data_IF_608659472287
#
_entry.id   IF_608659472287
#
_cell.length_a   1.000
_cell.length_b   1.000
_cell.length_c   1.000
_cell.angle_alpha   90.00
_cell.angle_beta   90.00
_cell.angle_gamma   90.00
#
_symmetry.space_group_name_H-M   'P 1'
#
loop_
_entity.id
_entity.type
_entity.pdbx_description
1 polymer ?
#
# COMPACT_ATOMS: atom_id res chain seq x y z
N UNK A 1 26.77 -7.80 -14.49
CA UNK A 1 27.05 -6.67 -14.13
C UNK A 1 25.01 -5.81 -14.08
N UNK A 2 24.89 -5.58 -12.80
CA UNK A 2 23.47 -5.24 -12.34
C UNK A 2 23.39 -3.72 -12.30
N UNK A 3 23.95 -2.91 -12.94
CA UNK A 3 23.92 -1.91 -13.08
C UNK A 3 22.48 -1.13 -14.66
N UNK A 4 22.38 -2.00 -15.72
CA UNK A 4 21.34 -1.86 -16.39
C UNK A 4 19.85 -1.53 -15.59
N UNK A 5 19.69 -2.37 -14.41
CA UNK A 5 18.44 -2.40 -13.34
C UNK A 5 18.68 -1.19 -12.40
N UNK A 6 20.01 -0.20 -12.29
CA UNK A 6 20.37 1.05 -12.13
C UNK A 6 19.67 1.85 -12.75
N UNK A 7 20.33 2.04 -14.04
CA UNK A 7 19.98 2.34 -15.04
C UNK A 7 18.12 2.17 -15.29
N UNK A 8 17.60 1.79 -15.54
CA UNK A 8 16.71 1.48 -15.62
C UNK A 8 15.50 2.08 -14.95
N UNK A 9 16.01 1.86 -13.61
CA UNK A 9 15.04 2.44 -11.97
C UNK A 9 15.29 3.76 -11.90
N UNK A 10 16.49 4.07 -12.20
CA UNK A 10 17.06 4.95 -12.02
C UNK A 10 17.52 6.11 -12.86
N UNK A 11 17.25 6.50 -14.29
CA UNK A 11 17.10 7.19 -15.32
C UNK A 11 16.74 9.01 -14.63
N UNK A 12 17.11 9.45 -14.92
CA UNK A 12 17.32 11.07 -13.96
C UNK A 12 16.19 11.92 -15.67
N UNK A 13 15.05 11.22 -15.33
CA UNK A 13 14.08 11.67 -16.74
C UNK A 13 13.74 13.14 -15.71
N UNK A 14 14.38 13.51 -14.20
CA UNK A 14 13.56 14.78 -13.81
C UNK A 14 14.69 15.61 -13.63
N UNK A 15 14.49 16.57 -14.58
CA UNK A 15 15.58 18.04 -14.66
C UNK A 15 14.54 18.83 -13.54
N UNK A 16 15.03 19.12 -12.16
CA UNK A 16 13.75 20.14 -11.60
C UNK A 16 13.91 21.56 -12.43
N UNK A 17 12.85 22.19 -12.55
CA UNK A 17 12.09 23.54 -13.64
C UNK A 17 11.92 24.02 -12.33
N UNK A 18 12.17 25.10 -12.22
CA UNK A 18 11.91 26.41 -11.24
C UNK A 18 10.12 26.39 -11.06
N UNK A 19 9.39 25.60 -12.43
CA UNK A 19 7.97 26.06 -12.42
C UNK A 19 7.18 24.48 -11.86
N UNK A 20 8.57 23.53 -11.94
CA UNK A 20 7.36 22.20 -11.27
C UNK A 20 8.74 21.46 -10.95
N UNK A 21 8.80 21.83 -9.45
CA UNK A 21 9.60 21.72 -8.80
C UNK A 21 8.89 20.25 -7.46
N UNK A 22 9.29 18.72 -7.76
CA UNK A 22 9.05 17.94 -7.11
C UNK A 22 10.07 17.33 -6.48
N UNK A 23 9.44 16.84 -4.81
CA UNK A 23 10.56 16.30 -4.09
C UNK A 23 10.19 14.55 -4.42
N UNK A 24 11.75 14.01 -4.29
CA UNK A 24 11.67 12.52 -4.49
C UNK A 24 12.73 11.46 -3.57
N UNK A 25 13.62 12.46 -2.46
CA UNK A 25 14.44 12.31 -1.78
C UNK A 25 15.27 11.54 -2.10
N UNK A 26 15.95 10.16 -1.59
CA UNK A 26 16.47 8.96 -2.17
C UNK A 26 15.55 8.06 -2.47
N UNK A 27 14.59 8.42 -2.99
CA UNK A 27 13.68 7.51 -3.78
C UNK A 27 13.67 7.14 -4.98
N UNK A 28 14.57 8.02 -5.59
CA UNK A 28 14.52 8.25 -7.44
C UNK A 28 13.47 8.37 -8.26
N UNK A 29 12.44 8.60 -7.47
CA UNK A 29 11.20 8.78 -8.42
C UNK A 29 10.00 9.29 -7.53
N UNK A 30 9.49 10.53 -7.97
CA UNK A 30 8.80 11.24 -7.11
C UNK A 30 7.01 10.59 -6.59
N UNK A 31 6.85 9.90 -7.85
CA UNK A 31 5.39 8.68 -6.99
C UNK A 31 5.85 7.56 -6.04
N UNK A 32 7.27 6.85 -6.45
CA UNK A 32 7.43 6.29 -5.20
C UNK A 32 7.70 6.95 -4.24
N UNK A 33 8.25 8.15 -4.10
CA UNK A 33 8.47 8.62 -2.68
C UNK A 33 7.19 9.54 -2.33
N UNK A 34 6.24 9.51 -3.14
CA UNK A 34 4.72 9.37 -2.64
C UNK A 34 3.64 8.26 -1.80
N UNK A 35 4.04 7.18 -2.21
CA UNK A 35 3.39 5.78 -1.83
C UNK A 35 4.05 6.30 -0.36
N UNK A 36 5.53 6.51 -0.21
CA UNK A 36 6.12 5.81 1.43
C UNK A 36 5.77 7.29 1.93
N UNK A 37 5.67 8.32 2.10
CA UNK A 37 5.30 9.32 2.67
C UNK A 37 3.71 9.30 3.25
N UNK A 38 2.86 8.94 1.56
CA UNK A 38 1.61 8.58 2.42
C UNK A 38 1.65 7.47 3.48
N UNK A 39 2.08 6.92 2.98
CA UNK A 39 1.76 5.44 3.85
C UNK A 39 2.50 5.75 5.38
N UNK A 40 3.48 6.38 5.39
CA UNK A 40 4.03 6.68 6.88
C UNK A 40 2.93 7.65 7.64
N UNK A 41 2.52 8.63 6.43
CA UNK A 41 0.68 9.88 7.43
C UNK A 41 -0.17 8.88 8.02
N UNK A 42 -0.67 7.65 6.95
CA UNK A 42 -1.28 6.77 7.85
C UNK A 42 -0.87 5.90 8.81
N UNK A 43 0.47 5.31 8.93
CA UNK A 43 1.11 4.89 9.93
C UNK A 43 0.64 5.86 11.08
N UNK A 44 1.11 7.28 11.21
CA UNK A 44 1.18 8.16 12.03
C UNK A 44 -0.14 8.60 12.31
N UNK A 45 -1.42 8.59 11.67
CA UNK A 45 -2.94 8.67 11.73
C UNK A 45 -3.07 7.51 12.79
N UNK A 46 -2.85 6.05 12.73
CA UNK A 46 -3.12 4.71 13.85
C UNK A 46 -2.43 5.34 15.09
N UNK A 47 -1.63 5.95 14.81
CA UNK A 47 -0.63 5.91 16.21
C UNK A 47 -1.03 7.29 17.40
N UNK A 48 -1.64 7.84 16.33
CA UNK A 48 -2.22 9.15 17.40
C UNK A 48 -3.59 8.80 17.78
N UNK A 49 -4.31 7.29 17.48
CA UNK A 49 -5.58 7.21 17.81
C UNK A 49 -4.92 6.22 18.91
N UNK A 50 -3.78 5.99 19.13
CA UNK A 50 -4.03 4.98 20.57
C UNK A 50 -2.51 5.58 21.32
N UNK A 51 -2.52 6.62 21.15
CA UNK A 51 -1.07 7.82 21.91
C UNK A 51 -1.97 9.06 22.70
N UNK A 52 -1.42 9.02 23.99
CA UNK A 52 -2.04 9.95 25.01
C UNK A 52 -0.37 11.00 25.35
N UNK A 53 -0.47 12.50 25.63
CA UNK A 53 -0.10 13.23 25.78
C UNK A 53 1.00 13.88 25.01
N UNK A 54 2.79 13.75 24.92
CA UNK A 54 3.67 14.35 24.34
C UNK A 54 3.97 13.44 23.18
N UNK A 55 3.81 12.08 23.49
CA UNK A 55 3.81 11.14 21.90
C UNK A 55 3.20 11.56 21.24
N UNK A 56 1.93 11.47 21.15
CA UNK A 56 0.71 12.14 20.38
C UNK A 56 0.88 13.58 20.08
N UNK A 57 1.47 14.35 20.23
CA UNK A 57 1.83 15.57 20.01
C UNK A 57 3.04 15.08 18.65
N UNK A 58 4.30 14.27 18.70
CA UNK A 58 5.06 13.94 17.83
C UNK A 58 3.89 12.99 17.09
N UNK A 59 3.28 12.23 16.94
CA UNK A 59 3.25 11.77 15.99
C UNK A 59 2.29 12.21 15.23
N UNK A 60 1.60 14.01 15.47
CA UNK A 60 0.78 14.51 15.03
C UNK A 60 1.74 15.46 14.13
N UNK A 61 2.78 16.06 14.61
CA UNK A 61 3.70 16.56 14.14
C UNK A 61 4.66 16.16 12.66
N UNK A 62 4.64 14.87 12.83
CA UNK A 62 5.39 13.93 12.04
C UNK A 62 4.39 13.15 10.83
N UNK A 63 3.12 13.18 11.10
CA UNK A 63 1.41 12.97 10.13
C UNK A 63 1.60 14.08 9.23
N UNK A 64 1.74 15.17 9.74
CA UNK A 64 1.59 16.68 9.15
C UNK A 64 2.58 16.61 8.31
N UNK A 65 4.28 16.27 8.53
CA UNK A 65 5.48 16.56 8.12
C UNK A 65 5.06 15.47 6.84
N UNK A 66 4.38 14.15 6.93
CA UNK A 66 4.60 13.36 5.59
C UNK A 66 3.35 13.86 4.82
N UNK A 67 2.45 14.21 5.50
CA UNK A 67 1.22 14.63 4.75
C UNK A 67 1.70 15.66 3.69
N UNK A 68 2.61 17.06 4.25
CA UNK A 68 3.19 18.17 3.42
C UNK A 68 4.29 17.57 2.59
N UNK A 69 5.23 16.61 2.57
CA UNK A 69 6.05 15.40 1.72
C UNK A 69 5.43 14.95 0.71
N UNK A 70 4.52 14.03 0.75
CA UNK A 70 3.34 13.43 -0.14
C UNK A 70 2.68 14.50 -0.92
N UNK A 71 2.54 15.68 -0.54
CA UNK A 71 1.68 16.63 -1.52
C UNK A 71 2.63 17.82 -2.62
N UNK A 72 4.29 17.87 -1.45
CA UNK A 72 5.47 17.95 -2.45
C UNK A 72 6.19 17.40 -3.51
N UNK A 73 5.72 16.20 -3.01
CA UNK A 73 6.41 15.09 -4.29
C UNK A 73 5.25 15.57 -5.70
N UNK A 74 3.88 16.25 -5.98
CA UNK A 74 3.42 16.62 -6.92
C UNK A 74 2.76 14.81 -7.77
N UNK A 75 2.60 13.91 -7.07
CA UNK A 75 2.22 12.62 -7.14
C UNK A 75 0.72 12.69 -6.98
N UNK A 76 0.25 13.08 -8.40
CA UNK A 76 -1.28 12.46 -7.96
C UNK A 76 -2.04 11.43 -7.69
N UNK A 77 -1.17 10.22 -8.36
CA UNK A 77 -1.31 8.84 -7.92
C UNK A 77 -1.39 8.82 -6.05
N UNK A 78 -0.31 9.64 -5.95
CA UNK A 78 0.04 9.13 -4.63
C UNK A 78 -1.40 9.80 -3.66
N UNK A 79 -1.39 10.53 -4.05
CA UNK A 79 -2.74 11.80 -3.36
C UNK A 79 -4.26 11.23 -3.34
N UNK A 80 -4.32 10.43 -4.77
CA UNK A 80 -5.68 9.78 -5.06
C UNK A 80 -5.37 8.46 -4.23
N UNK A 81 -4.28 7.82 -4.06
CA UNK A 81 -4.15 6.51 -3.37
C UNK A 81 -4.26 7.15 -1.76
N UNK A 82 -3.75 8.06 -1.29
CA UNK A 82 -4.22 8.44 0.05
C UNK A 82 -5.24 8.86 0.27
N UNK A 83 -5.84 9.37 -0.35
CA UNK A 83 -7.64 9.40 -0.40
C UNK A 83 -8.23 8.39 -0.30
N UNK A 84 -8.17 7.40 -1.17
CA UNK A 84 -8.57 5.96 -1.32
C UNK A 84 -8.30 5.39 0.14
N UNK A 85 -7.28 5.23 0.47
CA UNK A 85 -7.02 4.57 1.77
C UNK A 85 -7.02 5.03 3.06
N UNK A 86 -7.56 6.52 3.26
CA UNK A 86 -8.37 7.54 4.26
C UNK A 86 -10.00 6.62 4.52
N UNK A 87 -10.66 6.92 3.34
CA UNK A 87 -11.86 6.24 3.21
C UNK A 87 -11.89 4.87 3.51
N UNK A 88 -10.92 3.76 3.12
CA UNK A 88 -10.79 2.78 3.15
C UNK A 88 -10.41 2.54 4.85
N UNK A 89 -9.52 3.09 5.63
CA UNK A 89 -9.29 3.22 7.02
C UNK A 89 -10.44 3.57 8.18
N UNK A 90 -10.95 4.88 7.67
CA UNK A 90 -12.14 4.97 8.40
C UNK A 90 -12.85 3.77 8.30
N UNK A 91 -13.46 3.28 6.82
CA UNK A 91 -14.29 1.94 6.92
C UNK A 91 -14.38 0.95 7.76
N UNK A 92 -12.92 1.01 8.10
CA UNK A 92 -12.57 -0.44 8.63
C UNK A 92 -12.40 -0.11 10.34
N UNK A 93 -12.06 0.95 10.46
CA UNK A 93 -12.34 1.76 11.78
C UNK A 93 -13.31 1.40 12.40
N UNK A 94 -13.17 1.11 14.01
CA UNK A 94 -14.66 0.37 14.93
C UNK A 94 -14.52 1.56 15.55
N UNK A 95 -13.54 2.32 15.88
CA UNK A 95 -13.36 3.98 16.62
C UNK A 95 -14.48 4.53 16.10
N UNK A 96 -14.97 5.44 16.83
CA UNK A 96 -15.68 7.20 16.60
C UNK A 96 -14.34 7.78 16.43
N UNK A 97 -13.20 7.71 17.13
CA UNK A 97 -12.27 8.56 16.78
C UNK A 97 -11.47 8.31 15.29
N UNK A 98 -11.42 7.08 15.48
CA UNK A 98 -10.73 6.79 13.95
C UNK A 98 -11.57 6.81 12.80
N UNK A 99 -12.49 7.03 12.77
CA UNK A 99 -13.64 7.34 11.84
C UNK A 99 -13.45 8.99 11.76
N UNK A 100 -13.51 9.65 12.80
CA UNK A 100 -13.24 10.89 12.42
C UNK A 100 -12.24 11.61 12.07
N UNK A 101 -11.30 10.77 12.42
CA UNK A 101 -9.83 11.30 12.48
C UNK A 101 -9.39 11.22 10.74
N UNK A 102 -9.87 9.82 10.07
CA UNK A 102 -10.03 9.32 8.89
C UNK A 102 -10.97 10.46 8.05
N UNK A 103 -11.79 10.94 8.73
CA UNK A 103 -13.00 11.84 7.39
C UNK A 103 -12.43 13.32 7.48
N UNK A 104 -11.84 13.94 8.79
CA UNK A 104 -11.19 15.26 8.71
C UNK A 104 -9.48 14.83 7.77
N UNK A 105 -8.82 14.25 8.19
CA UNK A 105 -7.59 14.21 7.08
C UNK A 105 -8.05 13.31 5.51
N UNK A 106 -9.11 13.12 5.49
CA UNK A 106 -9.65 13.01 3.91
C UNK A 106 -10.11 14.61 3.38
N UNK A 107 -10.84 15.12 4.14
CA UNK A 107 -11.15 16.07 3.89
C UNK A 107 -10.14 17.46 3.59
N UNK A 108 -9.06 17.58 4.62
CA UNK A 108 -8.26 18.57 4.64
C UNK A 108 -7.24 18.68 3.40
N UNK A 109 -6.94 16.85 2.95
CA UNK A 109 -6.13 16.36 1.76
C UNK A 109 -6.69 16.98 0.56
N UNK A 110 -7.93 17.24 0.27
CA UNK A 110 -8.61 17.38 -0.61
C UNK A 110 -8.77 18.82 -0.81
N UNK A 111 -8.51 19.63 0.50
CA UNK A 111 -8.62 21.37 0.16
C UNK A 111 -7.31 21.32 -0.20
N UNK A 112 -6.43 20.85 0.71
CA UNK A 112 -4.86 20.81 0.19
C UNK A 112 -4.76 20.75 -0.99
N UNK A 113 -4.72 19.53 -1.45
CA UNK A 113 -4.65 19.02 -2.80
C UNK A 113 -5.31 20.02 -3.92
N UNK A 114 -6.47 20.52 -3.79
CA UNK A 114 -6.95 21.85 -4.87
C UNK A 114 -5.79 23.08 -4.51
N UNK A 115 -5.57 23.47 -3.63
CA UNK A 115 -4.87 24.70 -3.51
C UNK A 115 -3.39 24.60 -3.78
N UNK A 116 -2.96 23.24 -3.96
CA UNK A 116 -1.16 23.41 -4.25
C UNK A 116 -1.27 22.98 -5.56
N UNK A 117 0.01 24.31 -6.14
CA UNK A 117 -0.49 24.19 -8.03
C UNK A 117 0.73 22.61 -8.39
N UNK A 118 1.10 22.20 -7.76
CA UNK A 118 2.01 20.87 -7.46
C UNK A 118 1.05 19.69 -7.99
N UNK A 119 0.00 19.68 -6.98
CA UNK A 119 -0.72 18.83 -7.62
C UNK A 119 -2.09 19.13 -8.55
N UNK A 120 -2.29 20.16 -9.00
CA UNK A 120 -3.13 20.75 -9.56
C UNK A 120 -2.70 20.79 -11.24
N UNK A 121 -1.54 21.06 -11.94
CA UNK A 121 -1.31 21.59 -12.74
C UNK A 121 -1.52 20.35 -13.72
N UNK A 122 -2.03 20.86 -15.20
CA UNK A 122 -1.95 20.41 -16.22
C UNK A 122 -1.16 19.18 -16.85
N UNK A 123 -1.67 17.53 -16.82
CA UNK A 123 -1.09 16.53 -16.32
C UNK A 123 -0.31 16.24 -18.41
N UNK A 124 0.46 16.12 -18.00
CA UNK A 124 1.51 15.13 -19.34
C UNK A 124 0.69 13.67 -19.56
N UNK A 125 -0.47 13.89 -20.70
CA UNK A 125 -1.74 13.13 -20.91
C UNK A 125 -0.80 11.57 -20.63
N UNK A 126 -0.89 10.68 -19.95
CA UNK A 126 -0.96 9.12 -20.02
C UNK A 126 -1.61 8.50 -21.01
N UNK A 127 -2.92 9.02 -21.65
CA UNK A 127 -3.49 8.66 -22.67
C UNK A 127 -2.96 8.23 -23.91
N UNK A 128 -1.89 8.42 -23.91
CA UNK A 128 -1.10 8.13 -25.04
C UNK A 128 -0.81 6.71 -24.75
N UNK A 129 0.17 6.42 -23.54
CA UNK A 129 1.07 5.47 -23.20
C UNK A 129 -0.09 4.93 -23.29
N UNK A 130 -1.17 4.99 -22.68
CA UNK A 130 -2.38 3.67 -22.18
C UNK A 130 -3.26 3.24 -23.50
N UNK A 131 -3.45 3.83 -24.86
CA UNK A 131 -3.76 3.70 -26.06
C UNK A 131 -2.34 2.73 -26.76
N UNK A 132 -1.25 2.91 -26.41
CA UNK A 132 -0.37 1.98 -27.14
C UNK A 132 0.22 0.76 -25.98
N UNK A 133 -0.52 1.24 -24.59
CA UNK A 133 -0.53 -0.21 -24.03
C UNK A 133 -1.72 -0.87 -24.29
N UNK A 134 -2.90 -0.57 -24.84
CA UNK A 134 -4.33 -1.20 -25.70
C UNK A 134 -3.68 -2.03 -27.03
N UNK A 135 -2.99 -1.25 -27.45
CA UNK A 135 -2.67 -1.84 -29.22
C UNK A 135 -1.79 -2.95 -28.92
N UNK A 136 -0.72 -2.81 -27.60
CA UNK A 136 0.52 -4.06 -27.71
C UNK A 136 -0.63 -5.49 -27.21
N UNK A 137 -1.93 -5.08 -26.40
CA UNK A 137 -2.37 -6.40 -25.66
C UNK A 137 -3.26 -6.82 -26.79
N UNK A 138 -4.12 -6.40 -27.63
CA UNK A 138 -4.63 -6.51 -28.84
C UNK A 138 -4.11 -7.76 -29.81
N UNK A 139 -2.39 -7.27 -29.79
CA UNK A 139 -1.63 -7.92 -30.44
C UNK A 139 -1.38 -9.11 -30.44
N UNK A 140 -0.84 -9.11 -28.55
CA UNK A 140 -0.05 -10.76 -28.54
C UNK A 140 -0.94 -10.54 -26.85
N UNK A 141 -2.43 -10.86 -26.85
CA UNK A 141 -3.35 -10.86 -25.12
C UNK A 141 -2.40 -11.93 -24.44
N UNK A 142 -2.94 -13.17 -24.94
CA UNK A 142 -2.98 -14.34 -24.13
C UNK A 142 -1.29 -14.76 -23.22
N UNK A 143 0.03 -14.45 -23.89
CA UNK A 143 1.43 -14.63 -23.07
C UNK A 143 1.76 -13.13 -23.27
N UNK A 144 1.83 -12.49 -23.41
CA UNK A 144 1.90 -10.71 -23.57
C UNK A 144 3.37 -10.60 -24.31
N UNK A 145 4.09 -9.79 -23.63
CA UNK A 145 5.31 -9.23 -24.73
C UNK A 145 6.20 -9.45 -23.67
N UNK A 146 6.27 -10.07 -22.83
CA UNK A 146 7.34 -10.79 -21.60
C UNK A 146 7.74 -9.31 -20.35
N UNK A 147 8.31 -9.91 -19.17
CA UNK A 147 9.01 -9.18 -18.73
C UNK A 147 9.03 -7.80 -18.81
N UNK A 148 10.13 -7.72 -19.84
CA UNK A 148 10.60 -6.16 -20.16
C UNK A 148 9.58 -5.72 -21.94
N UNK A 149 8.48 -6.57 -22.20
CA UNK A 149 7.94 -6.41 -23.03
C UNK A 149 7.45 -4.26 -23.74
N UNK A 150 6.49 -4.12 -22.44
CA UNK A 150 6.57 -2.49 -22.88
C UNK A 150 7.68 -1.83 -23.23
N UNK A 151 9.13 -1.97 -22.37
CA UNK A 151 10.29 -1.03 -22.58
C UNK A 151 10.78 -1.68 -24.26
N UNK A 152 10.90 -3.15 -24.56
CA UNK A 152 11.30 -3.18 -26.32
C UNK A 152 10.07 -2.81 -26.94
N UNK A 153 9.17 -2.65 -26.73
CA UNK A 153 8.22 -1.59 -27.89
C UNK A 153 8.00 -0.24 -27.72
N UNK A 154 7.81 0.31 -26.91
CA UNK A 154 7.43 1.56 -26.53
C UNK A 154 8.83 2.94 -26.17
N UNK A 155 10.29 2.19 -25.67
CA UNK A 155 11.13 2.61 -24.95
C UNK A 155 10.84 2.83 -23.35
N UNK A 156 9.62 2.86 -23.16
CA UNK A 156 8.98 2.93 -21.69
C UNK A 156 8.90 1.85 -20.65
N UNK A 157 9.34 1.96 -19.61
CA UNK A 157 9.19 1.28 -18.52
C UNK A 157 7.91 0.04 -18.51
N UNK A 158 7.22 0.95 -18.16
CA UNK A 158 5.44 0.40 -18.05
C UNK A 158 4.61 1.85 -18.47
N UNK A 159 3.14 1.23 -18.58
CA UNK A 159 2.12 1.61 -19.12
C UNK A 159 1.70 2.97 -18.06
N UNK A 160 2.15 2.78 -16.89
CA UNK A 160 2.02 4.15 -15.95
C UNK A 160 0.32 3.55 -15.34
N UNK A 161 0.59 1.91 -15.60
CA UNK A 161 -1.19 1.59 -14.72
C UNK A 161 -0.73 -0.24 -14.44
N UNK A 162 -1.03 -0.41 -13.47
CA UNK A 162 -0.82 -2.18 -13.05
C UNK A 162 -0.98 -3.27 -13.87
N UNK A 163 -2.41 -2.71 -14.08
CA UNK A 163 -3.91 -3.64 -15.59
C UNK A 163 -2.93 -4.14 -16.33
N UNK A 164 -2.72 -2.51 -16.89
CA UNK A 164 -2.35 -2.70 -18.49
C UNK A 164 -0.81 -3.06 -18.65
N UNK A 165 -0.11 -2.53 -17.64
CA UNK A 165 1.54 -3.13 -17.76
C UNK A 165 1.45 -4.83 -17.64
N UNK A 166 1.01 -4.84 -16.54
CA UNK A 166 0.76 -6.93 -16.29
C UNK A 166 0.37 -7.49 -17.38
N UNK A 167 -0.85 -6.78 -17.97
CA UNK A 167 -1.44 -7.36 -19.25
C UNK A 167 -0.14 -7.40 -20.55
N UNK A 168 0.57 -6.23 -21.04
CA UNK A 168 1.20 -6.11 -21.98
C UNK A 168 2.37 -7.12 -21.80
N UNK A 169 2.99 -7.20 -20.28
CA UNK A 169 3.83 -8.28 -20.17
C UNK A 169 3.60 -9.53 -20.19
N UNK A 170 2.84 -10.13 -19.78
CA UNK A 170 2.16 -11.35 -19.13
C UNK A 170 1.16 -12.03 -19.78
N UNK A 171 -0.07 -10.72 -20.80
CA UNK A 171 -0.91 -10.90 -20.95
C UNK A 171 -2.22 -11.76 -20.10
N UNK A 172 -3.34 -12.16 -20.36
CA UNK A 172 -4.62 -12.50 -19.37
C UNK A 172 -4.10 -13.63 -18.39
N UNK A 173 -3.09 -14.49 -18.47
CA UNK A 173 -2.54 -15.05 -17.83
C UNK A 173 -1.71 -14.18 -16.26
N UNK A 174 -1.23 -13.44 -16.97
CA UNK A 174 -0.76 -12.60 -15.67
C UNK A 174 -1.72 -12.17 -15.36
N UNK A 175 -2.38 -11.55 -15.95
CA UNK A 175 -4.16 -10.35 -15.67
C UNK A 175 -4.43 -10.96 -14.37
N UNK A 176 -4.77 -12.45 -14.76
CA UNK A 176 -5.49 -13.55 -13.76
C UNK A 176 -4.88 -13.55 -12.71
N UNK A 177 -3.60 -13.89 -12.77
CA UNK A 177 -2.81 -14.34 -11.53
C UNK A 177 -2.79 -13.03 -10.58
N UNK A 178 -2.01 -11.81 -11.12
CA UNK A 178 -2.41 -10.56 -10.33
C UNK A 178 -4.07 -10.22 -9.79
N UNK A 179 -5.30 -10.54 -10.94
CA UNK A 179 -6.15 -10.08 -9.97
C UNK A 179 -6.72 -11.33 -8.77
N UNK A 180 -5.95 -12.57 -8.90
CA UNK A 180 -6.25 -13.24 -7.87
C UNK A 180 -5.77 -12.73 -6.45
N UNK A 181 -4.32 -12.65 -6.76
CA UNK A 181 -3.26 -12.12 -5.47
C UNK A 181 -4.12 -10.45 -4.68
N UNK A 182 -4.62 -10.08 -5.70
CA UNK A 182 -5.49 -8.35 -5.25
C UNK A 182 -6.72 -8.88 -4.73
N UNK A 183 -7.39 -9.71 -4.88
CA UNK A 183 -9.25 -10.18 -4.51
C UNK A 183 -8.57 -11.11 -3.21
N UNK A 184 -7.42 -11.37 -2.98
CA UNK A 184 -7.11 -12.74 -1.75
C UNK A 184 -6.89 -11.36 -0.86
N UNK A 185 -5.77 -10.27 -0.97
CA UNK A 185 -5.36 -9.19 -0.42
C UNK A 185 -6.40 -8.54 0.37
N UNK A 186 -7.81 -8.39 -0.42
CA UNK A 186 -8.63 -7.62 -0.09
C UNK A 186 -9.27 -8.38 0.51
N UNK A 187 -9.81 -9.84 0.18
CA UNK A 187 -10.10 -10.57 1.52
C UNK A 187 -9.82 -10.66 2.88
N UNK A 188 -8.39 -10.81 2.70
CA UNK A 188 -7.61 -10.78 4.38
C UNK A 188 -8.32 -9.73 5.31
N UNK A 189 -8.85 -8.00 4.38
CA UNK A 189 -8.87 -7.40 4.78
C UNK A 189 -9.97 -7.61 5.78
N UNK A 190 -11.03 -8.01 5.20
CA UNK A 190 -12.36 -8.04 5.34
C UNK A 190 -12.47 -9.59 6.91
N UNK A 191 -11.28 -10.18 6.69
CA UNK A 191 -10.63 -11.21 7.44
C UNK A 191 -10.32 -10.76 8.94
N UNK A 192 -9.43 -9.46 8.64
CA UNK A 192 -9.25 -8.86 10.11
C UNK A 192 -10.10 -7.72 10.91
N UNK A 193 -11.09 -7.27 9.91
CA UNK A 193 -12.09 -6.56 10.68
C UNK A 193 -13.21 -7.35 10.97
N UNK A 194 -13.44 -8.83 10.54
CA UNK A 194 -14.51 -9.70 11.40
C UNK A 194 -13.66 -10.13 12.85
N UNK A 195 -12.86 -10.33 12.81
CA UNK A 195 -11.76 -10.60 13.92
C UNK A 195 -11.38 -9.80 14.97
N UNK A 196 -12.32 -8.42 14.59
CA UNK A 196 -11.92 -7.40 15.31
C UNK A 196 -10.43 -6.99 15.64
N UNK A 197 -9.39 -7.25 14.56
CA UNK A 197 -7.92 -7.00 14.75
C UNK A 197 -7.76 -5.42 14.88
N UNK A 198 -7.08 -4.76 16.10
CA UNK A 198 -6.69 -3.14 16.09
C UNK A 198 -6.26 -2.66 14.98
N UNK A 199 -5.16 -3.42 14.01
CA UNK A 199 -4.30 -3.25 12.67
C UNK A 199 -5.09 -3.38 11.61
N UNK A 200 -6.59 -4.02 11.79
CA UNK A 200 -7.26 -3.87 10.64
C UNK A 200 -7.40 -2.63 9.93
N UNK A 201 -7.51 -1.31 10.57
CA UNK A 201 -7.68 -0.40 10.08
C UNK A 201 -6.61 0.55 9.14
N UNK A 202 -5.50 0.19 9.30
CA UNK A 202 -3.98 0.72 9.19
C UNK A 202 -3.49 0.15 8.19
N UNK A 203 -4.05 -1.11 7.98
CA UNK A 203 -3.60 -2.54 7.18
C UNK A 203 -4.21 -2.16 5.77
N UNK A 204 -5.49 -2.10 6.19
CA UNK A 204 -6.34 -1.97 4.77
C UNK A 204 -6.10 -0.44 3.94
N UNK A 205 -5.87 0.58 4.84
CA UNK A 205 -6.07 1.65 4.23
C UNK A 205 -4.18 1.97 3.43
N UNK A 206 -3.35 1.29 3.73
CA UNK A 206 -2.31 1.13 3.81
C UNK A 206 -2.31 0.10 2.03
N UNK A 207 -3.12 -1.35 2.00
CA UNK A 207 -3.25 -2.11 1.04
C UNK A 207 -3.99 -1.04 0.10
N UNK A 208 -5.00 -0.46 0.15
CA UNK A 208 -5.99 0.75 -0.76
C UNK A 208 -5.21 1.72 -1.38
N UNK A 209 -4.28 1.97 -0.33
CA UNK A 209 -3.57 3.76 -1.07
C UNK A 209 -2.09 3.06 -2.31
N UNK A 210 -2.08 1.41 -1.82
CA UNK A 210 -1.19 1.04 -2.63
C UNK A 210 -1.92 0.61 -4.31
N UNK A 211 -3.52 -0.26 -4.22
CA UNK A 211 -4.24 -0.26 -5.43
C UNK A 211 -4.42 0.79 -5.75
N UNK A 212 -4.90 1.99 -5.27
CA UNK A 212 -5.24 3.38 -5.44
C UNK A 212 -4.32 4.15 -6.05
N UNK A 213 -2.97 4.41 -6.43
CA UNK A 213 -2.34 4.62 -6.87
C UNK A 213 -2.08 3.43 -8.25
N UNK A 214 -2.01 2.41 -8.06
CA UNK A 214 -1.58 1.21 -9.24
C UNK A 214 -2.67 1.38 -10.51
N UNK A 215 -3.59 2.60 -10.42
CA UNK A 215 -4.78 2.61 -11.38
C UNK A 215 -4.21 3.99 -11.86
N UNK A 216 -3.06 4.44 -11.73
CA UNK A 216 -2.52 5.83 -12.37
C UNK A 216 -0.70 5.32 -12.52
N UNK A 217 -0.69 4.16 -11.71
CA UNK A 217 1.14 4.63 -11.85
C UNK A 217 1.48 2.84 -11.51
N UNK A 218 2.52 2.37 -11.52
CA UNK A 218 2.84 0.93 -11.45
C UNK A 218 3.79 1.30 -9.71
N UNK A 219 4.11 1.64 -9.57
CA UNK A 219 5.12 1.69 -8.57
C UNK A 219 5.36 0.34 -7.47
N UNK A 220 4.57 -0.19 -7.76
CA UNK A 220 4.48 -1.97 -6.75
C UNK A 220 5.94 -2.55 -7.86
N UNK A 221 5.86 -2.45 -9.03
CA UNK A 221 7.26 -2.85 -9.99
C UNK A 221 8.31 -2.29 -8.79
N UNK A 222 8.57 -1.08 -8.34
CA UNK A 222 9.83 -1.23 -7.74
C UNK A 222 10.25 -1.76 -6.46
N UNK A 223 11.61 -1.65 -6.51
CA UNK A 223 11.77 -2.70 -5.56
C UNK A 223 11.20 -2.23 -3.72
N UNK A 224 11.45 -0.76 -4.15
CA UNK A 224 10.58 -0.40 -2.53
C UNK A 224 9.08 -0.30 -2.47
N UNK A 225 8.29 -0.03 -3.93
CA UNK A 225 6.76 -0.46 -3.84
C UNK A 225 6.23 -1.74 -3.13
N UNK A 226 7.13 -2.47 -4.27
CA UNK A 226 6.99 -3.92 -4.11
C UNK A 226 6.97 -4.49 -2.55
N UNK A 227 8.16 -4.28 -1.83
CA UNK A 227 8.82 -4.69 -0.58
C UNK A 227 7.32 -3.85 0.21
N UNK A 228 7.01 -2.89 0.12
CA UNK A 228 5.80 -2.33 0.99
C UNK A 228 4.61 -2.78 0.80
N UNK A 229 3.99 -3.03 -0.38
CA UNK A 229 2.82 -4.61 -1.07
C UNK A 229 2.98 -5.40 -0.37
N UNK A 230 3.63 -6.13 -0.49
CA UNK A 230 4.06 -7.75 -0.15
C UNK A 230 4.67 -7.73 1.99
N UNK A 231 5.09 -6.55 2.55
CA UNK A 231 5.13 -6.52 3.95
C UNK A 231 3.27 -6.30 4.15
N UNK A 232 2.77 -5.60 3.85
CA UNK A 232 1.21 -5.27 3.84
C UNK A 232 0.59 -6.69 3.89
N UNK A 233 0.43 -7.25 3.13
CA UNK A 233 -0.01 -8.77 2.61
C UNK A 233 0.55 -9.77 3.33
N UNK A 234 1.92 -9.57 3.76
CA UNK A 234 2.26 -10.95 4.76
C UNK A 234 1.70 -10.36 5.79
N UNK A 235 2.03 -9.64 6.64
CA UNK A 235 1.34 -9.08 7.68
C UNK A 235 -0.20 -9.71 8.33
N UNK A 236 -0.75 -9.16 6.81
CA UNK A 236 -2.13 -9.86 7.17
C UNK A 236 -2.48 -10.76 6.93
N UNK A 237 -1.42 -11.48 6.04
CA UNK A 237 -1.43 -13.51 6.00
C UNK A 237 -1.75 -13.93 7.59
N UNK A 238 -0.66 -13.38 7.93
CA UNK A 238 -0.06 -13.72 9.49
C UNK A 238 -1.06 -13.74 10.41
N UNK A 239 -1.70 -12.57 10.70
CA UNK A 239 -2.42 -12.25 11.67
C UNK A 239 -3.97 -12.79 11.45
N UNK A 240 -3.97 -13.21 9.79
CA UNK A 240 -5.61 -13.86 9.77
C UNK A 240 -5.52 -15.65 9.95
N UNK A 241 -3.77 -16.08 9.86
CA UNK A 241 -3.70 -17.66 10.39
C UNK A 241 -4.14 -17.97 11.87
N UNK A 242 -3.34 -16.79 12.66
CA UNK A 242 -3.38 -16.48 14.06
C UNK A 242 -5.32 -16.46 14.52
N UNK A 243 -5.78 -16.22 13.80
CA UNK A 243 -7.40 -15.92 13.82
C UNK A 243 -8.01 -16.95 13.29
N UNK A 244 -7.67 -17.67 12.29
CA UNK A 244 -8.01 -19.20 12.60
C UNK A 244 -7.61 -20.56 12.84
N UNK A 245 -6.54 -20.26 13.65
CA UNK A 245 -5.63 -21.39 14.00
C UNK A 245 -6.33 -21.25 16.04
N UNK A 246 -6.98 -20.02 16.34
CA UNK A 246 -7.62 -19.86 17.35
C UNK A 246 -8.68 -20.36 18.03
N UNK A 247 -9.71 -20.17 16.91
CA UNK A 247 -11.15 -20.51 16.83
C UNK A 247 -10.70 -22.01 15.95
N UNK A 248 -9.89 -22.59 15.57
CA UNK A 248 -9.85 -24.39 15.42
C UNK A 248 -9.40 -24.99 16.45
N UNK A 249 -9.09 -24.05 18.04
CA UNK A 249 -8.79 -24.83 18.69
C UNK A 249 -9.70 -24.48 19.70
N UNK A 250 -10.01 -25.46 19.87
CA UNK A 250 -11.90 -25.38 21.00
C UNK A 250 -11.65 -24.88 22.46
N UNK A 251 -12.10 -24.12 22.88
CA UNK A 251 -12.06 -22.73 24.07
C UNK A 251 -11.55 -23.88 25.40
N UNK A 252 -12.09 -25.24 25.61
CA UNK A 252 -11.56 -25.50 26.33
C UNK A 252 -10.05 -26.24 26.56
N UNK A 253 -9.93 -26.57 25.20
CA UNK A 253 -8.62 -27.01 24.54
C UNK A 253 -7.05 -25.99 24.87
N UNK A 254 -8.23 -24.62 24.44
CA UNK A 254 -6.91 -23.36 24.97
C UNK A 254 -7.22 -23.17 26.99
N UNK A 255 -8.05 -23.52 27.71
CA UNK A 255 -8.37 -23.07 28.73
C UNK A 255 -7.06 -24.04 29.54
N UNK A 256 -7.04 -25.66 28.71
CA UNK A 256 -6.42 -26.39 29.43
C UNK A 256 -5.14 -26.08 29.05
N UNK A 257 -4.42 -25.49 28.31
CA UNK A 257 -3.11 -25.33 27.56
C UNK A 257 -2.70 -24.24 28.58
N UNK A 258 -3.41 -23.20 28.67
CA UNK A 258 -3.12 -22.06 29.66
C UNK A 258 -3.23 -22.31 31.20
N UNK A 259 -3.69 -23.09 31.19
CA UNK A 259 -3.23 -23.94 32.97
C UNK A 259 -2.37 -25.03 32.98
N UNK A 260 -2.03 -25.46 32.13
CA UNK A 260 -0.65 -26.83 31.92
C UNK A 260 0.06 -25.72 31.68
N UNK A 261 0.50 -24.17 30.64
CA UNK A 261 1.76 -23.64 31.01
C UNK A 261 1.84 -23.13 32.44
N UNK A 262 0.75 -22.45 32.95
CA UNK A 262 0.73 -22.32 34.69
C UNK A 262 1.35 -22.70 35.40
N UNK A 263 0.87 -24.44 35.09
CA UNK A 263 1.29 -25.26 36.53
C UNK A 263 2.69 -25.58 35.83
N UNK A 264 2.98 -25.47 34.33
CA UNK A 264 4.43 -26.18 34.18
C UNK A 264 5.47 -24.76 34.63
N UNK A 265 4.94 -23.70 34.53
CA UNK A 265 5.92 -22.32 35.39
C UNK A 265 5.66 -22.01 36.56
N UNK A 266 4.61 -22.89 37.26
CA UNK A 266 4.73 -22.83 38.69
C UNK A 266 5.55 -23.75 39.15
N UNK A 267 6.21 -24.28 38.50
CA UNK A 267 7.48 -25.87 38.81
C UNK A 267 7.13 -27.01 39.72
N UNK A 268 5.32 -27.28 39.64
CA UNK A 268 4.93 -28.53 40.34
C UNK A 268 5.59 -29.98 39.29
N UNK A 269 5.83 -31.01 40.35
CA UNK A 269 6.03 -32.02 39.65
C UNK A 269 5.10 -32.98 38.86
N UNK A 270 5.09 -33.13 37.65
CA UNK A 270 4.33 -34.07 36.67
C UNK A 270 3.60 -34.81 37.29
N UNK A 271 2.23 -34.23 37.05
CA UNK A 271 1.03 -35.08 37.10
C UNK A 271 1.43 -36.36 36.34
N UNK A 272 1.83 -37.73 36.62
CA UNK A 272 1.73 -39.25 36.08
C UNK A 272 0.37 -39.46 36.49
N UNK A 273 -0.46 -38.77 34.57
CA UNK A 273 -1.60 -39.32 34.10
C UNK A 273 -1.20 -41.28 34.73
N UNK A 274 -2.36 -41.66 34.82
CA UNK A 274 -2.38 -43.43 34.76
C UNK A 274 -3.55 -43.46 34.00
#
# INVERSE_FOLDING_TARGET
DLSFISEIFWSPTYIPTRTAYRIYSTFGNPNVAGDWFAALFLIGLFWISHSTGEKRKTYITGSLLYLLATLLTGSKGAVLGLELGLIAYGLFSGSRLGRLSALLSSAGLLILALVMPEVNHLTNSRSALWLEAINLIQFKPVFGWGLLGFFRQTGEIHAHNLWLSVTVMLGVGGLIVSSIILSHSLHLAFVLKKAGNHLAPLLTGLLVLMLGHSLFDFTVMTPQGGMLFFSIVGIMSALALEHEFYYSVDPESMANLKEDLRWQIAGHPTKLIK
#
